data_IF_348580750790
#
_entry.id   IF_348580750790
#
_cell.length_a   1.000
_cell.length_b   1.000
_cell.length_c   1.000
_cell.angle_alpha   90.00
_cell.angle_beta   90.00
_cell.angle_gamma   90.00
#
_symmetry.space_group_name_H-M   'P 1'
#
loop_
_entity.id
_entity.type
_entity.pdbx_description
1 polymer ?
#
# COMPACT_ATOMS: atom_id res chain seq x y z
N UNK A 1 -18.78 -5.44 -42.31
CA UNK A 1 -18.11 -5.40 -40.90
C UNK A 1 -16.85 -5.26 -41.72
N UNK A 2 -16.22 -4.36 -40.81
CA UNK A 2 -14.69 -3.86 -41.03
C UNK A 2 -13.71 -5.28 -39.90
N UNK A 3 -12.63 -5.56 -40.56
CA UNK A 3 -12.07 -6.04 -39.46
C UNK A 3 -11.76 -5.57 -38.17
N UNK A 4 -11.71 -4.59 -38.08
CA UNK A 4 -11.43 -3.75 -36.33
C UNK A 4 -13.08 -4.38 -35.65
N UNK A 5 -14.06 -3.99 -36.42
CA UNK A 5 -14.96 -4.40 -35.30
C UNK A 5 -15.68 -6.20 -35.56
N UNK A 6 -15.33 -6.60 -36.21
CA UNK A 6 -15.55 -7.84 -36.17
C UNK A 6 -14.35 -8.43 -34.82
N UNK A 7 -12.82 -7.88 -35.18
CA UNK A 7 -12.19 -8.12 -34.22
C UNK A 7 -12.56 -7.94 -32.76
N UNK A 8 -13.21 -6.98 -32.32
CA UNK A 8 -13.92 -6.25 -31.34
C UNK A 8 -14.99 -7.56 -30.74
N UNK A 9 -16.01 -7.71 -31.78
CA UNK A 9 -16.99 -8.72 -31.21
C UNK A 9 -16.41 -10.23 -30.86
N UNK A 10 -15.51 -10.61 -31.57
CA UNK A 10 -14.59 -11.81 -30.88
C UNK A 10 -14.10 -11.88 -29.45
N UNK A 11 -13.28 -10.57 -28.90
CA UNK A 11 -12.91 -10.34 -28.48
C UNK A 11 -13.72 -10.29 -27.08
N UNK A 12 -14.94 -9.74 -27.71
CA UNK A 12 -16.15 -9.29 -26.49
C UNK A 12 -16.71 -10.65 -25.81
N UNK A 13 -16.96 -11.93 -27.12
CA UNK A 13 -17.03 -13.03 -26.62
C UNK A 13 -16.25 -13.37 -25.46
N UNK A 14 -15.24 -13.06 -25.43
CA UNK A 14 -13.93 -13.87 -24.57
C UNK A 14 -14.32 -13.24 -23.13
N UNK A 15 -15.17 -12.50 -23.11
CA UNK A 15 -15.58 -11.60 -22.01
C UNK A 15 -14.58 -10.34 -21.33
N UNK A 16 -14.05 -10.02 -22.01
CA UNK A 16 -12.84 -8.94 -22.20
C UNK A 16 -13.04 -7.67 -21.65
N UNK A 17 -14.53 -7.69 -21.99
CA UNK A 17 -15.13 -6.23 -21.57
C UNK A 17 -16.29 -6.40 -20.64
N UNK A 18 -16.74 -6.46 -19.33
CA UNK A 18 -17.51 -7.24 -18.60
C UNK A 18 -18.02 -5.75 -18.28
N UNK A 19 -19.47 -5.93 -18.15
CA UNK A 19 -20.42 -4.96 -17.48
C UNK A 19 -21.33 -5.24 -15.85
N UNK A 20 -21.30 -4.66 -14.89
CA UNK A 20 -21.85 -4.45 -13.65
C UNK A 20 -20.96 -3.89 -12.58
N UNK A 21 -20.87 -3.97 -11.63
CA UNK A 21 -20.50 -3.25 -10.24
C UNK A 21 -18.80 -3.79 -10.18
N UNK A 22 -17.94 -2.93 -10.21
CA UNK A 22 -16.48 -3.70 -10.16
C UNK A 22 -15.99 -2.46 -9.10
N UNK A 23 -15.16 -2.64 -8.51
CA UNK A 23 -14.12 -1.96 -7.68
C UNK A 23 -13.05 -1.76 -8.27
N UNK A 24 -12.32 -0.65 -8.44
CA UNK A 24 -11.31 -0.53 -9.28
C UNK A 24 -10.26 -0.22 -8.07
N UNK A 25 -8.87 -0.37 -8.42
CA UNK A 25 -7.61 -0.45 -7.43
C UNK A 25 -8.07 1.22 -7.04
N UNK A 26 -8.63 2.19 -7.39
CA UNK A 26 -8.79 3.14 -6.81
C UNK A 26 -10.03 3.34 -6.02
N UNK A 27 -10.42 2.10 -5.26
CA UNK A 27 -11.84 2.20 -4.65
C UNK A 27 -13.20 2.76 -5.28
N UNK A 28 -12.50 3.51 -6.53
CA UNK A 28 -14.26 3.81 -7.73
C UNK A 28 -15.16 2.73 -7.73
N UNK A 29 -16.15 2.98 -7.47
CA UNK A 29 -17.37 1.49 -8.24
C UNK A 29 -17.49 1.53 -9.61
N UNK A 30 -16.93 0.98 -10.76
CA UNK A 30 -16.83 0.88 -12.02
C UNK A 30 -18.35 0.48 -12.67
N UNK A 31 -19.20 0.94 -13.52
CA UNK A 31 -19.71 -0.26 -14.40
C UNK A 31 -19.31 -0.77 -15.37
N UNK A 32 -18.35 -0.85 -15.48
CA UNK A 32 -17.33 -1.74 -16.27
C UNK A 32 -15.82 -2.20 -16.30
N UNK A 33 -15.43 -3.69 -16.41
CA UNK A 33 -14.28 -3.72 -16.17
C UNK A 33 -13.75 -4.65 -17.96
N UNK A 34 -12.31 -4.28 -17.84
CA UNK A 34 -11.66 -4.66 -18.86
C UNK A 34 -10.60 -5.28 -18.26
N UNK A 35 -10.65 -7.20 -19.22
CA UNK A 35 -9.59 -7.53 -18.54
C UNK A 35 -8.34 -8.54 -20.19
N UNK A 36 -7.89 -8.30 -20.86
CA UNK A 36 -7.90 -8.53 -21.95
C UNK A 36 -6.82 -10.11 -21.83
N UNK A 37 -6.55 -10.48 -20.46
CA UNK A 37 -5.32 -11.44 -20.47
C UNK A 37 -5.84 -12.71 -21.13
N UNK A 38 -7.21 -13.19 -21.20
CA UNK A 38 -8.06 -14.10 -22.32
C UNK A 38 -7.70 -14.39 -23.50
N UNK A 39 -7.47 -13.09 -24.24
CA UNK A 39 -6.32 -13.88 -25.36
C UNK A 39 -5.20 -13.66 -25.58
N UNK A 40 -4.64 -13.93 -24.86
CA UNK A 40 -3.00 -15.04 -24.46
C UNK A 40 -3.96 -16.45 -25.01
N UNK A 41 -4.78 -16.95 -24.90
CA UNK A 41 -5.04 -18.45 -24.71
C UNK A 41 -6.05 -18.89 -26.52
N UNK A 42 -5.73 -17.21 -26.84
CA UNK A 42 -6.62 -18.26 -28.59
C UNK A 42 -5.45 -17.26 -29.87
N UNK A 43 -4.62 -18.08 -30.00
CA UNK A 43 -3.54 -17.44 -31.13
C UNK A 43 -4.08 -16.93 -31.74
N UNK A 44 -5.02 -17.55 -32.51
CA UNK A 44 -5.82 -16.67 -33.71
C UNK A 44 -6.06 -15.40 -33.39
N UNK A 45 -6.31 -14.70 -32.32
CA UNK A 45 -6.85 -13.83 -31.62
C UNK A 45 -5.77 -12.81 -31.65
N UNK A 46 -4.73 -12.87 -30.74
CA UNK A 46 -3.83 -12.75 -31.02
C UNK A 46 -2.54 -12.30 -32.00
N UNK A 47 -2.86 -12.83 -33.05
CA UNK A 47 -2.03 -12.77 -34.20
C UNK A 47 -2.65 -12.00 -34.93
N UNK A 48 -4.10 -11.69 -34.80
CA UNK A 48 -4.73 -10.25 -35.66
C UNK A 48 -4.50 -9.26 -34.49
N UNK A 49 -4.59 -9.37 -33.23
CA UNK A 49 -4.34 -8.37 -32.46
C UNK A 49 -2.54 -7.52 -33.13
N UNK A 50 -1.57 -8.54 -33.16
CA UNK A 50 -0.30 -7.83 -33.38
C UNK A 50 -0.61 -6.76 -34.48
N UNK A 51 -0.96 -7.50 -35.33
CA UNK A 51 -1.03 -6.92 -36.86
C UNK A 51 -2.08 -5.81 -36.71
N UNK A 52 -3.19 -5.67 -36.49
CA UNK A 52 -3.87 -4.43 -35.53
C UNK A 52 -3.09 -3.24 -35.17
N UNK A 53 -2.03 -3.81 -33.90
CA UNK A 53 -1.61 -3.05 -33.02
C UNK A 53 -0.57 -2.43 -34.18
N UNK A 54 0.09 -3.17 -34.60
CA UNK A 54 1.44 -2.38 -35.45
C UNK A 54 0.91 -1.42 -36.92
N UNK A 55 -0.18 -1.89 -37.50
CA UNK A 55 -1.08 -0.85 -38.31
C UNK A 55 -1.40 0.43 -37.39
N UNK A 56 -1.68 0.50 -36.32
CA UNK A 56 -1.90 1.69 -35.53
C UNK A 56 -1.21 2.39 -35.37
N UNK A 57 0.45 1.98 -35.00
CA UNK A 57 1.46 2.73 -34.82
C UNK A 57 2.02 3.59 -36.34
N UNK A 58 1.27 3.50 -37.17
CA UNK A 58 1.99 4.07 -38.35
C UNK A 58 3.25 4.67 -39.21
N UNK A 59 3.89 3.72 -38.15
CA UNK A 59 5.66 4.12 -37.79
C UNK A 59 6.72 2.25 -38.32
N UNK A 60 7.47 2.24 -38.85
CA UNK A 60 8.09 1.27 -38.87
C UNK A 60 9.82 1.22 -38.62
N UNK A 61 9.94 2.02 -37.70
CA UNK A 61 11.70 2.56 -37.16
C UNK A 61 11.50 1.90 -35.78
N UNK A 62 11.09 1.40 -35.18
CA UNK A 62 10.97 0.66 -33.77
C UNK A 62 12.46 -0.09 -33.97
N UNK A 63 13.44 -0.03 -32.72
CA UNK A 63 14.06 -1.40 -32.71
C UNK A 63 13.69 -1.69 -31.82
N UNK A 64 13.23 -1.74 -30.45
CA UNK A 64 12.94 -2.65 -30.14
C UNK A 64 11.43 -2.61 -29.78
N UNK A 65 10.61 -3.75 -28.91
CA UNK A 65 9.28 -3.41 -28.30
C UNK A 65 9.54 -4.20 -26.54
N UNK A 66 9.05 -3.42 -25.89
CA UNK A 66 8.84 -3.06 -24.87
C UNK A 66 7.30 -4.06 -24.32
N UNK A 67 7.05 -4.85 -24.15
CA UNK A 67 5.60 -5.13 -23.48
C UNK A 67 5.54 -4.96 -21.68
N UNK A 68 4.36 -4.18 -21.21
CA UNK A 68 4.00 -4.08 -20.12
C UNK A 68 3.31 -5.16 -19.32
N UNK A 69 4.10 -5.74 -17.99
CA UNK A 69 3.95 -7.22 -17.37
C UNK A 69 2.22 -7.21 -17.07
N UNK A 70 1.53 -7.99 -16.76
CA UNK A 70 1.34 -9.20 -17.68
C UNK A 70 0.65 -9.14 -18.60
N UNK A 71 -0.42 -8.71 -18.98
CA UNK A 71 -1.26 -8.74 -19.74
C UNK A 71 -0.78 -8.00 -21.46
N UNK A 72 -0.10 -7.49 -21.58
CA UNK A 72 0.16 -6.80 -22.63
C UNK A 72 1.82 -7.95 -23.13
N UNK A 73 2.51 -8.18 -22.86
CA UNK A 73 3.48 -8.88 -22.83
C UNK A 73 3.18 -10.05 -23.93
N UNK A 74 2.06 -10.89 -23.77
CA UNK A 74 1.91 -11.50 -24.96
C UNK A 74 1.78 -11.08 -26.33
N UNK A 75 1.38 -9.96 -26.23
CA UNK A 75 0.45 -8.98 -27.20
C UNK A 75 1.96 -8.20 -27.81
N UNK A 76 2.73 -7.81 -26.90
CA UNK A 76 4.08 -7.82 -27.23
C UNK A 76 5.09 -8.69 -28.02
N UNK A 77 4.78 -9.78 -27.68
CA UNK A 77 5.79 -11.18 -28.02
C UNK A 77 5.37 -11.29 -29.53
N UNK A 78 3.59 -11.24 -29.35
CA UNK A 78 2.90 -11.76 -30.73
C UNK A 78 3.24 -10.60 -32.34
N UNK A 79 3.35 -9.69 -31.44
CA UNK A 79 4.12 -8.40 -32.24
C UNK A 79 5.73 -8.15 -32.79
N UNK A 80 6.67 -8.75 -31.85
CA UNK A 80 7.84 -9.40 -32.25
C UNK A 80 8.22 -10.43 -33.21
N UNK A 81 7.00 -11.33 -32.99
CA UNK A 81 7.20 -12.17 -33.60
C UNK A 81 6.37 -12.39 -35.55
N UNK A 82 5.57 -11.31 -35.22
CA UNK A 82 5.09 -10.64 -36.80
C UNK A 82 5.73 -9.87 -37.30
N UNK A 83 6.84 -9.08 -36.87
CA UNK A 83 7.39 -7.89 -37.12
C UNK A 83 9.08 -8.03 -37.02
N UNK A 84 9.55 -9.10 -36.70
CA UNK A 84 11.25 -9.40 -36.57
C UNK A 84 11.34 -8.18 -35.90
N UNK A 85 11.02 -7.85 -34.92
CA UNK A 85 11.17 -6.52 -33.69
C UNK A 85 11.61 -7.18 -32.64
N UNK A 86 12.82 -7.15 -32.43
CA UNK A 86 13.08 -7.57 -30.80
C UNK A 86 12.44 -7.31 -29.28
N UNK A 87 12.33 -7.68 -29.07
CA UNK A 87 11.11 -8.38 -27.66
C UNK A 87 11.79 -7.62 -26.43
N UNK A 88 12.27 -6.60 -25.79
CA UNK A 88 12.77 -6.29 -24.12
C UNK A 88 11.34 -6.46 -23.54
N UNK A 89 11.55 -6.68 -22.25
CA UNK A 89 10.57 -7.27 -21.20
C UNK A 89 11.23 -6.47 -19.74
N UNK A 90 9.57 -5.04 -19.61
CA UNK A 90 9.63 -4.74 -18.21
C UNK A 90 9.28 -5.92 -17.35
N UNK A 91 10.23 -5.66 -15.72
CA UNK A 91 10.07 -6.86 -14.69
C UNK A 91 8.85 -6.15 -13.87
N UNK A 92 7.90 -6.74 -13.16
CA UNK A 92 7.17 -6.15 -12.12
C UNK A 92 7.48 -5.67 -10.85
N UNK A 93 8.89 -6.80 -10.71
CA UNK A 93 9.82 -7.24 -9.66
C UNK A 93 10.90 -7.54 -9.62
N UNK A 94 11.68 -6.50 -8.81
CA UNK A 94 13.10 -6.29 -8.74
C UNK A 94 13.84 -7.41 -8.02
N UNK A 95 14.82 -8.38 -8.90
CA UNK A 95 15.05 -9.42 -8.09
C UNK A 95 16.04 -8.78 -7.17
N UNK A 96 16.12 -9.41 -5.92
CA UNK A 96 17.31 -8.77 -5.38
C UNK A 96 18.44 -9.37 -5.43
N UNK A 97 18.99 -10.28 -6.27
CA UNK A 97 20.19 -10.93 -6.79
C UNK A 97 20.47 -11.21 -8.41
N UNK A 98 21.23 -11.00 -8.68
CA UNK A 98 21.56 -10.98 -10.00
C UNK A 98 22.11 -9.24 -11.21
N UNK A 99 21.66 -9.18 -11.95
CA UNK A 99 22.05 -8.27 -12.65
C UNK A 99 21.23 -6.44 -11.88
N UNK A 100 20.18 -7.06 -10.86
CA UNK A 100 19.18 -5.75 -11.10
C UNK A 100 18.33 -5.65 -11.62
N UNK A 101 18.34 -5.79 -12.94
CA UNK A 101 17.98 -4.71 -14.13
C UNK A 101 16.39 -4.99 -14.02
N UNK A 102 15.73 -4.19 -14.26
CA UNK A 102 14.18 -3.72 -14.39
C UNK A 102 13.57 -4.05 -16.15
N UNK A 103 14.91 -4.13 -16.88
CA UNK A 103 14.51 -3.74 -17.92
C UNK A 103 15.79 -5.48 -18.81
N UNK A 104 14.76 -6.46 -19.61
CA UNK A 104 15.24 -7.67 -19.69
C UNK A 104 15.37 -7.93 -21.13
N UNK A 105 16.36 -8.05 -21.87
CA UNK A 105 16.34 -8.43 -23.22
C UNK A 105 18.23 -8.09 -24.35
N UNK A 106 17.91 -8.01 -25.32
CA UNK A 106 18.79 -7.51 -26.14
C UNK A 106 18.68 -6.02 -26.66
N UNK A 107 19.43 -4.81 -25.89
CA UNK A 107 19.30 -3.36 -26.92
C UNK A 107 20.36 -2.80 -26.65
N UNK A 108 20.68 -1.80 -27.20
CA UNK A 108 21.79 -0.57 -27.73
C UNK A 108 20.62 0.78 -27.03
N UNK A 109 22.02 0.95 -25.98
CA UNK A 109 21.49 2.75 -25.80
C UNK A 109 20.78 3.24 -27.06
N UNK A 110 19.78 4.16 -27.24
CA UNK A 110 19.43 4.98 -28.02
C UNK A 110 18.50 4.53 -29.00
N UNK A 111 18.13 3.19 -28.62
CA UNK A 111 17.29 1.89 -29.27
C UNK A 111 15.59 2.82 -28.93
N UNK A 112 14.85 3.02 -30.38
CA UNK A 112 14.49 3.54 -30.20
C UNK A 112 13.20 2.86 -29.61
N UNK A 113 11.91 2.75 -28.58
CA UNK A 113 11.25 1.55 -28.28
C UNK A 113 9.95 2.26 -28.09
N UNK A 114 8.76 1.04 -28.83
CA UNK A 114 7.94 0.90 -28.61
C UNK A 114 7.21 0.12 -27.37
N UNK A 115 6.52 1.25 -26.65
CA UNK A 115 5.96 0.38 -25.24
C UNK A 115 4.08 -0.04 -25.87
N UNK A 116 3.97 -1.26 -25.28
CA UNK A 116 2.66 -1.98 -25.38
C UNK A 116 2.00 -2.58 -24.09
N UNK A 117 0.68 -1.64 -24.34
CA UNK A 117 -0.05 -2.10 -23.02
C UNK A 117 -1.78 -2.59 -23.59
N UNK A 118 -1.91 -2.77 -22.06
CA UNK A 118 -3.60 -3.66 -23.07
C UNK A 118 -4.47 -2.55 -22.74
N UNK A 119 -4.35 -2.02 -21.58
CA UNK A 119 -5.88 -0.66 -20.91
C UNK A 119 -4.79 0.34 -20.62
N UNK A 120 -5.36 1.34 -21.07
CA UNK A 120 -4.87 2.77 -20.25
C UNK A 120 -6.09 3.33 -19.32
N UNK A 121 -5.53 4.14 -18.20
CA UNK A 121 -7.00 4.52 -17.32
C UNK A 121 -6.29 6.22 -17.24
N UNK A 122 -5.66 6.10 -16.10
CA UNK A 122 -4.67 7.39 -15.76
C UNK A 122 -3.47 7.56 -16.29
N UNK A 123 -2.81 6.95 -17.12
CA UNK A 123 -1.87 6.57 -17.84
C UNK A 123 -0.45 6.82 -17.02
N UNK A 124 -0.93 6.59 -15.19
CA UNK A 124 0.73 6.35 -14.72
C UNK A 124 1.14 5.45 -14.85
N UNK A 125 0.78 3.98 -14.70
CA UNK A 125 1.78 2.92 -14.91
C UNK A 125 2.60 2.91 -16.19
N UNK A 126 1.87 3.73 -17.18
CA UNK A 126 2.69 4.33 -18.37
C UNK A 126 4.05 5.12 -18.32
N UNK A 127 3.16 6.07 -17.29
CA UNK A 127 4.60 6.80 -17.10
C UNK A 127 5.77 6.48 -15.93
N UNK A 128 5.25 5.87 -15.05
CA UNK A 128 6.64 4.65 -14.38
C UNK A 128 7.52 3.90 -15.52
N UNK A 129 6.55 3.42 -16.56
CA UNK A 129 7.40 2.30 -17.32
C UNK A 129 8.48 3.35 -18.19
N UNK A 130 7.98 4.76 -18.70
CA UNK A 130 8.79 5.29 -19.78
C UNK A 130 9.89 5.42 -18.64
N UNK A 131 9.87 6.03 -17.74
CA UNK A 131 11.06 6.34 -16.68
C UNK A 131 11.90 5.53 -16.35
N UNK A 132 11.67 3.97 -16.18
CA UNK A 132 12.46 2.97 -16.07
C UNK A 132 13.02 2.89 -17.10
N UNK A 133 12.53 2.53 -18.39
CA UNK A 133 12.80 2.42 -20.00
C UNK A 133 13.79 3.28 -20.11
N UNK A 134 13.59 4.11 -20.14
CA UNK A 134 14.65 5.48 -20.37
C UNK A 134 15.89 5.66 -19.44
N UNK A 135 15.48 4.92 -18.36
CA UNK A 135 16.81 4.96 -17.25
C UNK A 135 17.61 3.98 -17.73
N UNK A 136 17.58 2.69 -18.62
CA UNK A 136 18.42 1.83 -19.33
C UNK A 136 18.94 2.85 -20.56
N UNK A 137 18.75 4.24 -20.32
CA UNK A 137 19.51 4.94 -22.18
C UNK A 137 18.58 4.51 -23.29
N UNK A 138 17.42 4.00 -23.27
CA UNK A 138 16.30 3.67 -24.32
C UNK A 138 15.51 5.08 -24.63
N UNK A 139 15.00 5.25 -26.17
CA UNK A 139 14.37 6.10 -26.50
C UNK A 139 12.66 6.11 -26.64
N UNK A 140 12.08 6.07 -25.59
CA UNK A 140 10.54 6.00 -25.69
C UNK A 140 9.71 7.35 -26.34
N UNK A 141 9.13 7.13 -27.42
CA UNK A 141 8.47 8.38 -27.79
C UNK A 141 7.14 8.12 -28.38
N UNK A 142 6.90 6.33 -28.19
CA UNK A 142 5.78 5.63 -29.14
C UNK A 142 5.06 4.64 -28.32
N UNK A 143 3.60 4.89 -28.50
CA UNK A 143 2.91 3.62 -27.29
C UNK A 143 1.35 3.42 -28.08
N UNK A 144 1.21 1.31 -27.84
CA UNK A 144 -0.05 1.27 -28.18
C UNK A 144 -0.48 1.09 -27.48
N UNK A 145 -1.77 0.62 -27.56
CA UNK A 145 -2.82 0.26 -26.68
C UNK A 145 -4.24 -0.26 -26.94
N UNK A 146 -4.23 -1.28 -26.09
CA UNK A 146 -5.83 -1.75 -26.89
C UNK A 146 -6.68 -0.86 -26.64
N UNK A 147 -7.11 -0.80 -25.31
CA UNK A 147 -8.79 -0.18 -25.25
C UNK A 147 -7.79 1.20 -24.36
N UNK A 148 -8.73 2.43 -24.60
CA UNK A 148 -8.50 3.53 -24.20
C UNK A 148 -10.07 3.58 -23.13
N UNK A 149 -9.46 3.81 -21.64
CA UNK A 149 -11.17 4.04 -21.18
C UNK A 149 -11.40 5.08 -21.05
N UNK A 150 -10.71 5.94 -21.62
CA UNK A 150 -11.58 7.46 -22.08
C UNK A 150 -11.35 8.30 -20.75
N UNK A 151 -10.24 7.86 -19.32
CA UNK A 151 -10.58 8.49 -18.09
C UNK A 151 -9.27 9.83 -17.94
N UNK A 152 -8.74 10.20 -18.90
CA UNK A 152 -7.75 10.98 -19.11
C UNK A 152 -6.16 10.65 -19.46
N UNK A 153 -5.83 9.54 -19.35
CA UNK A 153 -4.49 8.56 -19.40
C UNK A 153 -3.79 9.17 -20.43
N UNK A 154 -4.78 9.43 -21.90
CA UNK A 154 -4.72 9.28 -23.03
C UNK A 154 -4.02 11.13 -23.74
N UNK A 155 -5.03 11.41 -22.88
CA UNK A 155 -5.06 12.93 -22.30
C UNK A 155 -3.34 13.79 -21.83
N UNK A 156 -2.90 12.61 -20.75
CA UNK A 156 -1.89 13.26 -19.62
C UNK A 156 -0.31 12.67 -20.85
N UNK A 157 -0.71 11.31 -21.63
CA UNK A 157 0.38 11.13 -22.41
C UNK A 157 0.72 12.03 -23.33
N UNK A 158 -0.13 12.44 -23.96
CA UNK A 158 -0.05 13.56 -24.94
C UNK A 158 0.21 14.40 -24.84
N UNK A 159 -0.25 14.95 -23.84
CA UNK A 159 0.24 16.41 -22.93
C UNK A 159 1.63 16.79 -22.81
N UNK A 160 2.43 15.39 -22.52
CA UNK A 160 3.97 15.00 -22.01
C UNK A 160 4.90 15.24 -23.90
N UNK A 161 3.84 15.30 -24.33
CA UNK A 161 4.75 14.96 -25.78
C UNK A 161 5.41 13.71 -26.82
N UNK A 162 4.19 12.65 -25.69
CA UNK A 162 4.38 11.20 -26.50
C UNK A 162 3.60 10.65 -27.56
N UNK A 163 3.75 10.12 -28.44
CA UNK A 163 2.80 9.26 -29.50
C UNK A 163 1.99 8.47 -28.77
N UNK A 164 0.49 8.64 -28.95
CA UNK A 164 -0.61 7.08 -28.03
C UNK A 164 -1.20 6.76 -29.19
N UNK A 165 -0.80 6.04 -29.91
CA UNK A 165 -2.09 4.88 -30.68
C UNK A 165 -2.93 4.49 -29.60
N UNK A 166 -4.13 4.40 -29.78
CA UNK A 166 -5.20 3.28 -29.04
C UNK A 166 -6.15 2.28 -29.98
N UNK A 167 -6.09 1.32 -30.12
CA UNK A 167 -6.74 0.71 -30.91
C UNK A 167 -8.55 0.26 -30.72
N UNK A 168 -8.92 0.67 -29.78
CA UNK A 168 -9.99 1.20 -29.52
C UNK A 168 -10.58 2.21 -28.25
N UNK A 169 -11.33 2.96 -28.20
CA UNK A 169 -12.20 3.60 -26.95
C UNK A 169 -13.06 3.25 -26.74
N UNK A 170 -13.01 3.51 -25.06
CA UNK A 170 -14.39 2.71 -24.98
C UNK A 170 -15.61 3.25 -25.28
N UNK A 171 -15.94 4.10 -25.65
CA UNK A 171 -16.96 5.08 -26.24
C UNK A 171 -17.04 4.02 -27.95
N UNK A 172 -15.92 3.95 -28.77
CA UNK A 172 -16.27 3.63 -29.93
C UNK A 172 -16.31 1.94 -29.55
N UNK A 173 -16.00 1.16 -28.39
CA UNK A 173 -16.40 0.08 -28.04
C UNK A 173 -17.75 -0.51 -28.29
N UNK A 174 -18.16 0.61 -26.96
CA UNK A 174 -19.80 0.73 -26.68
C UNK A 174 -20.79 0.90 -27.99
N UNK A 175 -20.35 1.58 -28.98
CA UNK A 175 -21.03 2.08 -30.70
C UNK A 175 -20.87 1.07 -31.15
N UNK A 176 -19.98 0.38 -31.60
CA UNK A 176 -19.68 -1.02 -32.33
C UNK A 176 -20.74 -2.48 -31.36
N UNK A 177 -20.85 -2.43 -29.92
CA UNK A 177 -21.80 -3.44 -29.52
C UNK A 177 -22.65 -3.04 -29.69
N UNK A 178 -23.37 -2.21 -29.38
CA UNK A 178 -24.84 -1.40 -29.66
C UNK A 178 -25.51 -1.48 -30.92
N UNK A 179 -24.50 -1.65 -32.02
CA UNK A 179 -24.42 -1.40 -33.66
C UNK A 179 -24.95 -3.15 -33.56
N UNK A 180 -24.60 -3.65 -32.88
CA UNK A 180 -24.82 -5.19 -32.99
C UNK A 180 -25.58 -5.75 -32.39
N UNK A 181 -26.15 -5.15 -31.10
CA UNK A 181 -26.98 -5.67 -30.30
C UNK A 181 -26.78 -6.46 -29.33
N UNK A 182 -25.40 -6.09 -28.90
CA UNK A 182 -24.55 -6.51 -27.17
C UNK A 182 -24.42 -6.06 -26.31
N UNK A 183 -25.22 -5.06 -26.41
CA UNK A 183 -24.97 -4.40 -25.13
C UNK A 183 -26.40 -3.39 -25.45
N UNK A 184 -26.73 -2.72 -24.21
CA UNK A 184 -28.45 -2.51 -24.36
C UNK A 184 -28.30 -0.67 -23.40
N UNK A 185 -29.13 0.17 -23.98
CA UNK A 185 -29.01 1.89 -23.95
C UNK A 185 -28.32 1.83 -22.41
N UNK A 186 -29.61 1.18 -21.41
CA UNK A 186 -28.68 1.48 -19.92
C UNK A 186 -27.41 0.84 -19.88
N UNK A 187 -26.46 -0.18 -20.27
CA UNK A 187 -25.84 -0.10 -19.86
C UNK A 187 -24.52 0.56 -20.12
N UNK A 188 -24.93 1.36 -21.73
CA UNK A 188 -24.45 2.45 -22.74
C UNK A 188 -24.22 3.87 -21.60
N UNK A 189 -25.34 4.06 -21.29
CA UNK A 189 -25.42 5.74 -20.70
C UNK A 189 -24.95 4.88 -19.35
N UNK A 190 -24.97 4.38 -18.76
CA UNK A 190 -24.33 4.48 -17.44
C UNK A 190 -22.92 3.94 -17.47
N UNK A 191 -22.38 3.50 -18.36
CA UNK A 191 -20.63 3.54 -18.79
C UNK A 191 -20.29 4.84 -19.01
N UNK A 192 -21.09 5.56 -20.06
CA UNK A 192 -20.60 7.15 -20.59
C UNK A 192 -20.48 8.26 -19.27
N UNK A 193 -21.81 7.81 -18.51
CA UNK A 193 -21.92 8.54 -17.26
C UNK A 193 -20.80 8.45 -16.59
N UNK A 194 -20.08 6.83 -16.06
CA UNK A 194 -19.08 6.79 -15.38
C UNK A 194 -17.82 7.61 -15.90
N UNK A 195 -17.70 7.48 -16.94
CA UNK A 195 -16.43 7.72 -17.87
C UNK A 195 -16.54 9.69 -17.93
N UNK A 196 -17.60 10.16 -18.07
CA UNK A 196 -17.63 11.43 -18.23
C UNK A 196 -17.28 12.11 -17.08
N UNK A 197 -17.74 11.66 -15.23
CA UNK A 197 -18.13 11.73 -14.29
C UNK A 197 -16.40 11.60 -13.68
N UNK A 198 -15.51 10.55 -14.18
CA UNK A 198 -14.22 10.36 -13.87
C UNK A 198 -13.11 10.59 -15.09
N UNK A 199 -12.87 11.41 -15.68
CA UNK A 199 -12.74 11.88 -16.97
C UNK A 199 -10.92 12.59 -16.10
N UNK A 200 -10.61 13.21 -15.12
CA UNK A 200 -9.19 13.25 -14.53
C UNK A 200 -9.26 12.14 -13.05
N UNK A 201 -8.89 11.08 -13.80
CA UNK A 201 -8.72 9.70 -12.65
C UNK A 201 -6.93 10.28 -12.29
N UNK A 202 -6.24 11.51 -12.69
CA UNK A 202 -5.26 11.28 -12.57
C UNK A 202 -4.99 11.96 -10.86
N UNK A 203 -6.24 12.63 -10.63
CA UNK A 203 -6.16 13.30 -8.59
C UNK A 203 -7.25 12.63 -8.47
N UNK A 204 -7.76 11.23 -8.50
CA UNK A 204 -8.13 10.87 -6.96
C UNK A 204 -7.12 10.37 -5.87
N UNK A 205 -6.64 11.75 -5.25
CA UNK A 205 -6.49 11.63 -3.97
C UNK A 205 -6.91 11.20 -3.07
N UNK A 206 -6.93 9.84 -2.97
CA UNK A 206 -7.82 8.99 -2.46
C UNK A 206 -7.53 9.42 -0.59
N UNK A 207 -8.73 10.44 -0.32
CA UNK A 207 -8.85 11.03 0.58
C UNK A 207 -8.75 10.48 1.92
N UNK A 208 -7.47 10.75 2.59
CA UNK A 208 -7.37 10.10 3.69
C UNK A 208 -8.49 9.88 5.12
N UNK A 209 -8.91 8.58 5.59
CA UNK A 209 -10.22 8.72 6.08
C UNK A 209 -9.83 9.08 7.65
N UNK A 210 -10.56 9.64 8.22
CA UNK A 210 -10.73 10.42 9.41
C UNK A 210 -10.75 9.08 10.53
N UNK A 211 -10.35 9.26 11.60
CA UNK A 211 -10.73 8.55 12.79
C UNK A 211 -12.01 8.58 12.99
N UNK A 212 -13.19 8.84 13.37
CA UNK A 212 -14.18 9.00 13.16
C UNK A 212 -14.69 8.40 11.66
N UNK A 213 -14.37 8.36 10.92
CA UNK A 213 -14.91 7.41 9.51
C UNK A 213 -13.87 5.88 9.88
N UNK A 214 -12.81 5.67 10.30
CA UNK A 214 -12.00 4.72 10.56
C UNK A 214 -12.67 3.63 11.20
N UNK A 215 -13.29 4.42 12.44
CA UNK A 215 -14.27 3.65 13.68
C UNK A 215 -15.63 2.42 13.21
N UNK A 216 -15.65 3.13 11.63
CA UNK A 216 -16.56 2.39 11.07
C UNK A 216 -16.35 0.67 10.45
N UNK A 217 -14.80 0.72 10.52
CA UNK A 217 -14.24 -0.35 10.25
C UNK A 217 -13.59 -0.77 10.58
N UNK A 218 -13.07 -0.61 11.80
CA UNK A 218 -12.05 -0.98 12.64
C UNK A 218 -13.61 -2.66 13.91
N UNK A 219 -12.77 -3.47 14.21
CA UNK A 219 -13.74 -4.44 14.24
C UNK A 219 -13.81 -4.38 16.54
N UNK A 220 -11.98 -4.65 16.43
CA UNK A 220 -11.37 -4.67 17.54
C UNK A 220 -11.70 -3.89 19.13
N UNK A 221 -12.48 -3.99 19.98
CA UNK A 221 -12.86 -3.04 20.95
C UNK A 221 -11.49 -2.36 21.85
N UNK A 222 -10.18 -2.66 21.67
CA UNK A 222 -8.70 -2.34 21.76
C UNK A 222 -8.55 -1.21 21.05
N UNK A 223 -8.67 -1.49 19.06
CA UNK A 223 -8.46 -0.59 18.46
C UNK A 223 -9.40 0.48 18.84
N UNK A 224 -10.68 0.48 19.05
CA UNK A 224 -12.08 1.86 19.25
C UNK A 224 -11.06 2.52 20.00
N UNK A 225 -11.07 1.97 21.39
CA UNK A 225 -10.57 2.31 22.35
C UNK A 225 -9.36 3.18 22.24
N UNK A 226 -8.42 3.15 21.95
CA UNK A 226 -7.20 3.38 21.57
C UNK A 226 -7.30 4.83 20.44
N UNK A 227 -8.06 4.34 19.39
CA UNK A 227 -9.16 5.73 18.50
C UNK A 227 -9.86 7.05 19.14
N UNK A 228 -10.29 6.37 19.69
CA UNK A 228 -11.34 7.42 20.98
C UNK A 228 -10.40 7.72 22.13
N UNK A 229 -9.41 7.45 22.18
CA UNK A 229 -8.50 8.45 23.45
C UNK A 229 -8.13 9.45 22.49
N UNK A 230 -7.31 8.88 21.30
CA UNK A 230 -6.70 9.73 20.14
C UNK A 230 -7.65 11.08 20.14
N UNK A 231 -8.91 11.06 19.90
CA UNK A 231 -10.07 12.03 19.18
C UNK A 231 -9.98 12.73 20.83
N UNK A 232 -10.72 12.05 21.66
CA UNK A 232 -10.50 13.06 22.67
C UNK A 232 -9.66 13.40 23.36
N UNK A 233 -8.30 13.54 22.87
CA UNK A 233 -7.10 13.71 23.50
C UNK A 233 -7.02 14.86 22.74
N UNK A 234 -7.35 14.79 21.50
CA UNK A 234 -6.20 15.46 19.84
C UNK A 234 -4.61 15.04 20.35
N UNK A 235 -4.51 13.64 20.48
CA UNK A 235 -3.15 13.11 20.29
C UNK A 235 -3.40 12.24 19.79
N UNK A 236 -2.20 11.91 19.07
CA UNK A 236 -2.23 10.44 17.99
C UNK A 236 -0.63 9.98 18.78
N UNK A 237 -0.07 10.52 19.68
CA UNK A 237 1.54 10.55 20.48
C UNK A 237 1.28 8.70 20.80
N UNK A 238 2.20 7.93 20.30
CA UNK A 238 2.84 6.47 21.44
C UNK A 238 4.11 7.13 22.17
N UNK A 239 4.27 7.17 23.66
CA UNK A 239 5.57 7.27 23.91
C UNK A 239 6.07 5.66 24.32
N UNK A 240 7.29 6.03 23.64
CA UNK A 240 8.51 4.82 24.03
C UNK A 240 9.65 4.81 24.75
N UNK A 241 8.43 4.48 26.11
CA UNK A 241 9.55 4.18 26.96
C UNK A 241 10.90 3.44 27.47
N UNK A 242 11.72 3.66 26.58
CA UNK A 242 13.11 2.68 26.89
C UNK A 242 13.67 2.83 28.19
N UNK A 243 13.19 2.57 29.40
CA UNK A 243 13.82 3.06 30.48
C UNK A 243 14.27 1.81 31.31
N UNK A 244 15.40 1.69 32.06
CA UNK A 244 15.67 0.72 32.84
C UNK A 244 15.09 0.29 34.19
N UNK A 245 14.32 1.55 34.69
CA UNK A 245 13.73 1.66 36.09
C UNK A 245 11.83 1.77 36.06
N UNK A 246 11.39 1.00 36.78
CA UNK A 246 10.28 0.96 36.81
C UNK A 246 9.64 2.44 37.54
N UNK A 247 10.13 2.96 38.16
CA UNK A 247 10.43 4.05 38.94
C UNK A 247 10.26 5.16 38.25
N UNK A 248 11.28 5.28 37.00
CA UNK A 248 11.40 6.13 36.30
C UNK A 248 10.47 6.21 35.47
N UNK A 249 9.66 4.94 34.75
CA UNK A 249 8.34 4.95 33.76
C UNK A 249 7.57 5.37 34.70
N UNK A 250 6.95 5.09 35.99
CA UNK A 250 6.14 5.95 36.65
C UNK A 250 6.39 7.30 37.06
N UNK A 251 7.59 7.94 36.79
CA UNK A 251 7.58 9.38 36.98
C UNK A 251 7.16 9.88 35.49
N UNK A 252 7.78 9.24 34.36
CA UNK A 252 7.88 9.72 33.38
C UNK A 252 6.45 9.48 32.84
N UNK A 253 5.90 8.47 33.30
CA UNK A 253 4.28 8.57 33.11
C UNK A 253 3.32 9.49 33.31
N UNK A 254 3.31 9.55 34.98
CA UNK A 254 2.61 11.00 35.43
C UNK A 254 2.71 11.96 34.51
N UNK A 255 4.11 13.01 34.25
CA UNK A 255 4.12 14.00 33.57
C UNK A 255 4.02 14.07 32.11
N UNK A 256 3.78 12.56 31.61
CA UNK A 256 3.32 12.57 30.10
C UNK A 256 1.98 11.93 29.58
N UNK A 257 1.21 11.33 31.00
CA UNK A 257 0.03 10.67 30.60
C UNK A 257 -0.82 11.49 30.00
N UNK A 258 -1.52 12.86 30.01
CA UNK A 258 -2.55 13.81 29.49
C UNK A 258 -1.65 14.13 27.81
N UNK A 259 -1.00 13.77 27.33
CA UNK A 259 0.08 13.74 26.03
C UNK A 259 -0.59 12.80 25.08
N UNK A 260 -0.29 11.48 25.71
CA UNK A 260 -0.10 10.34 25.13
C UNK A 260 -1.43 9.77 24.84
N UNK A 261 -1.83 8.39 23.50
CA UNK A 261 -2.70 7.63 23.52
C UNK A 261 -2.40 5.91 24.05
N UNK A 262 -1.04 6.06 24.09
CA UNK A 262 -0.33 4.90 24.67
C UNK A 262 1.07 5.25 25.24
N UNK A 263 1.30 3.96 26.33
CA UNK A 263 2.63 3.88 26.78
C UNK A 263 3.04 2.65 26.26
N UNK A 264 4.15 3.05 25.36
CA UNK A 264 4.90 1.44 25.08
C UNK A 264 6.13 1.37 25.93
N UNK A 265 6.49 -0.39 26.19
CA UNK A 265 7.25 -0.51 27.35
C UNK A 265 8.26 -1.55 26.52
N UNK A 266 9.33 -1.73 27.18
CA UNK A 266 9.88 -3.40 27.35
C UNK A 266 9.90 -3.84 28.79
N UNK A 267 9.21 -4.60 29.70
CA UNK A 267 9.07 -4.89 30.55
C UNK A 267 10.48 -6.20 30.78
N UNK A 268 11.22 -6.69 29.93
CA UNK A 268 12.34 -7.18 29.65
C UNK A 268 13.67 -6.55 29.96
N UNK A 269 13.55 -5.07 30.08
CA UNK A 269 14.43 -4.46 30.50
C UNK A 269 14.50 -4.02 31.88
N UNK A 270 13.32 -3.92 32.46
CA UNK A 270 13.46 -3.49 34.13
C UNK A 270 14.12 -4.09 35.20
N UNK A 271 14.78 -3.33 35.61
CA UNK A 271 16.01 -4.21 36.70
C UNK A 271 14.98 -4.42 38.22
N UNK A 272 13.86 -3.49 38.35
CA UNK A 272 13.41 -4.04 39.22
C UNK A 272 11.60 -3.83 38.74
N UNK A 273 11.41 -5.11 37.96
CA UNK A 273 10.03 -5.40 37.64
C UNK A 273 8.93 -6.14 38.74
N UNK A 274 7.97 -5.28 39.17
CA UNK A 274 7.06 -6.10 40.26
C UNK A 274 5.76 -5.91 39.70
N UNK A 275 4.97 -6.28 40.61
CA UNK A 275 3.13 -6.36 40.50
C UNK A 275 2.58 -5.05 40.67
N UNK A 276 3.59 -4.57 42.00
CA UNK A 276 2.98 -3.04 42.74
C UNK A 276 3.36 -2.31 41.27
N UNK A 277 4.66 -2.31 40.84
CA UNK A 277 4.69 -1.20 39.65
C UNK A 277 3.99 -1.73 38.24
N UNK A 278 3.49 -2.87 37.92
CA UNK A 278 2.18 -2.69 36.81
C UNK A 278 0.74 -2.17 38.20
N UNK A 279 0.64 -2.24 38.97
CA UNK A 279 -0.54 -1.74 39.49
C UNK A 279 -0.70 -0.56 39.32
N UNK A 280 0.25 0.19 40.19
CA UNK A 280 0.72 1.49 39.57
C UNK A 280 0.43 2.24 38.62
N UNK A 281 1.24 1.41 37.47
CA UNK A 281 1.32 2.11 36.23
C UNK A 281 -0.24 1.89 35.39
N UNK A 282 -0.79 1.06 35.82
CA UNK A 282 -2.60 0.69 35.67
C UNK A 282 -3.44 1.46 36.04
N UNK A 283 -3.03 2.51 37.32
CA UNK A 283 -4.05 3.41 37.99
C UNK A 283 -3.38 4.71 37.12
N UNK A 284 -2.06 5.34 36.89
CA UNK A 284 -1.80 5.84 35.80
C UNK A 284 -2.73 6.13 34.50
N UNK A 285 -2.24 4.89 34.10
CA UNK A 285 -2.66 4.90 32.65
C UNK A 285 -4.70 5.16 32.35
N UNK A 286 -5.33 4.82 33.94
CA UNK A 286 -6.36 4.84 34.25
C UNK A 286 -6.61 6.31 34.72
N UNK A 287 -6.43 6.98 35.11
CA UNK A 287 -6.14 8.25 35.34
C UNK A 287 -5.96 9.58 34.63
N UNK A 288 -4.66 9.07 33.18
CA UNK A 288 -4.70 9.63 32.46
C UNK A 288 -5.58 9.35 30.81
N UNK A 289 -5.97 8.18 31.22
CA UNK A 289 -6.73 7.63 29.85
C UNK A 289 -5.59 7.46 29.15
N UNK A 290 -4.65 6.50 29.14
CA UNK A 290 -3.85 5.96 28.10
C UNK A 290 -3.65 4.41 28.11
N UNK A 291 -3.71 3.50 26.97
CA UNK A 291 -3.32 2.15 26.14
C UNK A 291 -1.63 1.92 27.16
N UNK A 292 -1.51 -0.02 27.77
CA UNK A 292 -0.28 -0.09 28.34
C UNK A 292 -0.03 -1.04 27.10
N UNK A 293 1.34 -0.54 26.38
CA UNK A 293 1.40 -1.23 25.40
C UNK A 293 3.12 -1.72 25.07
N UNK A 294 3.13 -3.11 25.43
CA UNK A 294 4.26 -4.07 25.48
C UNK A 294 4.75 -4.32 24.18
N UNK A 295 5.94 -3.77 24.22
CA UNK A 295 6.77 -4.42 22.68
C UNK A 295 7.75 -5.23 22.82
N UNK A 296 6.95 -6.37 23.33
CA UNK A 296 7.81 -7.65 23.14
C UNK A 296 8.23 -8.32 21.94
N UNK A 297 7.53 -7.92 20.83
CA UNK A 297 8.15 -8.41 19.45
C UNK A 297 8.08 -10.17 19.78
N UNK A 298 7.08 -10.54 19.99
CA UNK A 298 7.11 -12.69 20.09
C UNK A 298 7.45 -12.65 18.96
N UNK A 299 8.43 -13.54 18.65
CA UNK A 299 9.22 -14.18 17.25
C UNK A 299 8.98 -15.66 17.47
N UNK A 300 8.12 -16.53 18.08
CA UNK A 300 8.29 -17.66 18.18
C UNK A 300 7.06 -18.94 17.55
N UNK A 301 6.91 -19.93 17.94
CA UNK A 301 5.95 -20.87 17.11
C UNK A 301 4.81 -20.66 18.10
N UNK A 302 3.53 -20.77 18.39
CA UNK A 302 1.98 -20.30 18.95
C UNK A 302 2.43 -21.21 20.26
N UNK A 303 2.91 -22.20 21.03
CA UNK A 303 2.94 -23.01 22.31
C UNK A 303 3.56 -21.96 22.95
N UNK A 304 5.26 -21.76 22.58
CA UNK A 304 6.24 -21.21 23.03
C UNK A 304 5.47 -19.68 23.15
N UNK A 305 5.24 -18.89 22.62
CA UNK A 305 4.75 -17.78 22.57
C UNK A 305 3.58 -17.68 23.60
N UNK A 306 2.75 -18.49 23.35
CA UNK A 306 1.67 -18.12 24.63
C UNK A 306 2.26 -18.50 25.99
N UNK A 307 2.96 -19.49 26.15
CA UNK A 307 3.64 -19.76 27.52
C UNK A 307 4.45 -18.34 27.56
N UNK A 308 4.97 -17.59 27.40
CA UNK A 308 5.77 -15.91 27.17
C UNK A 308 4.61 -15.39 27.14
N UNK A 309 4.02 -15.24 26.73
CA UNK A 309 2.65 -13.89 26.88
C UNK A 309 1.80 -14.43 28.15
N UNK A 310 1.94 -15.46 28.90
CA UNK A 310 0.54 -15.54 29.75
C UNK A 310 1.06 -16.20 31.20
N UNK A 311 2.75 -16.46 31.24
CA UNK A 311 3.64 -17.17 32.14
C UNK A 311 5.08 -16.21 32.31
N UNK A 312 5.47 -16.73 32.55
CA UNK A 312 7.07 -16.10 33.46
C UNK A 312 6.46 -15.02 34.66
N UNK A 313 7.48 -14.40 34.83
CA UNK A 313 7.48 -13.42 35.72
C UNK A 313 7.05 -12.26 35.51
N UNK A 314 6.99 -12.05 33.80
CA UNK A 314 6.28 -10.83 33.23
C UNK A 314 4.49 -10.89 33.09
N UNK A 315 4.46 -12.15 32.48
CA UNK A 315 3.34 -12.55 33.04
C UNK A 315 1.99 -11.24 31.93
N UNK A 316 2.54 -11.14 30.84
CA UNK A 316 2.14 -10.13 29.59
C UNK A 316 0.71 -9.67 29.99
N UNK A 317 -0.03 -11.28 28.87
CA UNK A 317 -1.37 -11.26 29.33
C UNK A 317 -2.32 -10.68 30.53
N UNK A 318 -1.69 -10.17 31.65
CA UNK A 318 -2.54 -9.70 32.77
C UNK A 318 -2.65 -8.23 32.79
N UNK A 319 -2.02 -7.81 32.22
CA UNK A 319 -1.57 -6.19 32.42
C UNK A 319 -1.64 -5.35 30.85
N UNK A 320 -1.08 -5.90 29.90
CA UNK A 320 -0.81 -4.96 28.72
C UNK A 320 -1.91 -5.08 27.88
N UNK A 321 -2.36 -3.70 27.62
CA UNK A 321 -3.51 -3.32 26.33
C UNK A 321 -2.94 -4.14 25.05
N UNK A 322 -1.97 -3.64 24.30
CA UNK A 322 -1.30 -4.09 23.08
C UNK A 322 -0.17 -4.83 23.48
N UNK A 323 -0.21 -5.51 22.26
CA UNK A 323 1.38 -6.07 22.14
C UNK A 323 1.59 -6.01 20.92
N UNK A 324 3.62 -6.01 20.68
CA UNK A 324 4.11 -6.34 19.21
C UNK A 324 4.01 -8.23 19.21
N UNK A 325 4.40 -8.55 17.80
CA UNK A 325 4.82 -9.72 17.66
C UNK A 325 5.27 -9.73 15.59
N UNK A 326 6.06 -10.69 15.61
CA UNK A 326 6.56 -10.96 14.29
C UNK A 326 5.63 -11.80 13.58
N UNK A 327 4.95 -12.15 12.68
CA UNK A 327 4.47 -12.69 11.78
C UNK A 327 5.53 -14.16 10.89
N UNK A 328 6.88 -14.12 11.67
CA UNK A 328 7.45 -15.02 10.98
C UNK A 328 7.51 -16.63 11.23
N UNK A 329 6.84 -16.75 11.99
CA UNK A 329 6.32 -17.92 12.78
C UNK A 329 5.02 -18.68 11.82
N UNK A 330 4.47 -17.39 11.07
CA UNK A 330 2.78 -17.63 10.14
C UNK A 330 1.77 -17.04 11.30
N UNK A 331 0.34 -17.81 10.51
CA UNK A 331 -1.06 -17.19 10.53
C UNK A 331 -1.31 -17.64 12.15
N UNK A 332 -1.09 -18.87 12.74
CA UNK A 332 -1.18 -19.80 13.25
C UNK A 332 -0.48 -19.80 14.84
N UNK A 333 0.56 -18.32 14.64
CA UNK A 333 1.25 -18.25 15.73
C UNK A 333 0.13 -17.24 16.24
N UNK A 334 -0.76 -16.36 16.00
CA UNK A 334 -1.06 -14.99 16.53
C UNK A 334 -2.15 -15.72 17.32
N UNK A 335 -2.63 -17.12 17.07
CA UNK A 335 -3.81 -17.64 17.86
C UNK A 335 -3.24 -17.71 19.70
N UNK A 336 -1.95 -17.62 19.77
CA UNK A 336 -1.59 -17.68 21.15
C UNK A 336 -2.30 -16.84 21.76
N UNK A 337 -2.34 -15.42 21.38
CA UNK A 337 -3.25 -14.28 21.84
C UNK A 337 -4.60 -14.38 21.71
N UNK A 338 -5.08 -15.26 21.21
CA UNK A 338 -6.84 -15.35 21.07
C UNK A 338 -7.08 -15.43 22.44
N UNK A 339 -8.45 -15.07 22.68
CA UNK A 339 -9.29 -14.96 23.65
C UNK A 339 -8.77 -14.08 24.55
N UNK A 340 -7.51 -13.08 24.75
CA UNK A 340 -7.18 -12.21 25.79
C UNK A 340 -7.61 -10.90 25.97
N UNK A 341 -8.15 -10.58 24.59
CA UNK A 341 -9.14 -9.22 24.42
C UNK A 341 -7.60 -8.00 24.28
N UNK A 342 -6.34 -8.59 24.23
CA UNK A 342 -5.29 -7.63 24.04
C UNK A 342 -5.27 -7.69 22.50
N UNK A 343 -5.14 -5.98 21.87
CA UNK A 343 -4.85 -5.94 20.45
C UNK A 343 -3.51 -5.94 20.10
N UNK A 344 -3.21 -7.34 19.02
CA UNK A 344 -2.18 -7.28 18.43
C UNK A 344 -1.37 -6.79 17.28
N UNK A 345 -0.15 -5.93 17.44
CA UNK A 345 0.43 -5.17 16.43
C UNK A 345 1.50 -5.86 16.22
N UNK A 346 1.24 -6.52 14.28
CA UNK A 346 2.25 -7.35 14.11
C UNK A 346 3.25 -6.52 13.50
N UNK A 347 4.55 -6.77 13.69
CA UNK A 347 5.86 -6.12 12.75
C UNK A 347 5.91 -6.21 11.07
N UNK A 348 5.18 -5.10 10.55
CA UNK A 348 5.09 -5.67 9.34
C UNK A 348 6.04 -5.32 8.30
N UNK A 349 6.46 -4.08 8.51
CA UNK A 349 7.75 -3.08 8.17
C UNK A 349 8.66 -2.85 9.24
N UNK A 350 10.15 -2.69 9.09
CA UNK A 350 10.96 -2.32 10.05
C UNK A 350 11.65 -1.06 9.15
N UNK A 351 11.75 -0.32 10.06
CA UNK A 351 12.73 1.00 9.75
C UNK A 351 14.17 0.94 9.21
N UNK A 352 14.70 0.04 10.31
CA UNK A 352 16.25 -0.52 10.24
C UNK A 352 17.03 -0.95 9.02
N UNK A 353 18.41 -0.53 8.76
CA UNK A 353 18.94 -0.38 7.03
C UNK A 353 19.37 -1.92 7.21
N UNK A 354 18.94 -2.58 5.74
CA UNK A 354 19.30 -4.14 6.34
C UNK A 354 17.74 -5.10 6.51
N UNK A 355 16.72 -4.26 6.69
CA UNK A 355 15.32 -5.10 7.06
C UNK A 355 15.48 -6.56 5.93
N UNK A 356 15.16 -7.66 6.62
CA UNK A 356 14.84 -8.82 5.63
C UNK A 356 12.95 -8.67 5.10
N UNK A 357 12.53 -7.66 5.72
CA UNK A 357 10.50 -7.22 4.97
C UNK A 357 10.89 -6.79 3.88
N UNK A 358 10.72 -7.79 2.76
CA UNK A 358 11.20 -7.44 1.60
C UNK A 358 9.40 -7.26 0.91
N UNK A 359 9.13 -7.02 -0.14
CA UNK A 359 7.77 -6.57 -0.46
C UNK A 359 7.03 -8.08 -0.26
N UNK A 360 7.56 -9.31 -0.49
CA UNK A 360 6.97 -10.91 -0.57
C UNK A 360 6.25 -10.92 1.12
N UNK A 361 7.09 -10.42 1.95
CA UNK A 361 6.72 -10.61 3.08
C UNK A 361 6.07 -9.49 3.45
N UNK A 362 5.89 -8.65 3.55
CA UNK A 362 5.16 -7.48 3.39
C UNK A 362 3.98 -8.06 3.24
N UNK A 363 3.53 -7.96 1.81
CA UNK A 363 1.83 -8.74 1.06
C UNK A 363 1.94 -9.72 1.94
N UNK A 364 2.33 -10.74 2.13
CA UNK A 364 1.83 -11.65 2.75
C UNK A 364 1.77 -11.48 4.76
N UNK A 365 2.36 -10.84 5.15
CA UNK A 365 2.32 -10.43 6.67
C UNK A 365 0.96 -9.30 6.29
N UNK A 366 0.91 -8.75 5.59
CA UNK A 366 -0.46 -7.63 5.72
C UNK A 366 -1.62 -8.33 5.25
N UNK A 367 -1.80 -9.22 4.79
CA UNK A 367 -2.67 -10.77 4.23
C UNK A 367 -3.34 -11.05 5.72
N UNK A 368 -2.46 -11.62 6.49
CA UNK A 368 -2.45 -12.14 7.71
C UNK A 368 -2.77 -11.70 8.48
N UNK A 369 -2.57 -10.31 8.90
CA UNK A 369 -3.41 -9.24 9.74
C UNK A 369 -4.81 -9.11 9.21
N UNK A 370 -4.38 -8.41 8.26
CA UNK A 370 -6.29 -8.25 7.73
C UNK A 370 -7.22 -9.44 7.81
N UNK A 371 -6.71 -10.63 8.15
CA UNK A 371 -7.43 -11.93 8.13
C UNK A 371 -7.58 -12.25 9.16
N UNK A 372 -7.03 -11.90 10.41
CA UNK A 372 -7.38 -12.09 11.92
C UNK A 372 -7.71 -10.98 12.94
N UNK A 373 -8.66 -11.09 13.69
CA UNK A 373 -9.31 -10.56 14.40
C UNK A 373 -8.82 -9.79 15.54
N UNK A 374 -7.80 -10.58 16.35
CA UNK A 374 -7.00 -10.09 17.03
C UNK A 374 -6.11 -8.99 16.53
N UNK A 375 -5.54 -9.05 15.71
CA UNK A 375 -5.05 -8.08 15.27
C UNK A 375 -5.82 -5.79 14.77
N UNK A 376 -5.05 -5.36 15.42
CA UNK A 376 -6.20 -4.16 15.48
C UNK A 376 -4.90 -3.24 14.15
N UNK A 377 -4.35 -3.48 13.87
CA UNK A 377 -2.85 -2.93 13.21
C UNK A 377 -1.90 -3.63 12.87
N UNK A 378 -0.23 -2.03 12.38
CA UNK A 378 0.43 -3.20 12.06
C UNK A 378 1.80 -1.75 12.54
N UNK A 379 3.01 -2.15 12.81
CA UNK A 379 4.18 -1.85 13.02
C UNK A 379 4.49 -1.33 11.51
N UNK A 380 4.13 -0.50 10.62
CA UNK A 380 4.66 -0.51 8.99
C UNK A 380 5.82 0.99 8.64
N UNK A 381 6.42 0.64 7.84
CA UNK A 381 6.38 2.52 7.07
C UNK A 381 5.92 2.57 5.60
N UNK A 382 4.04 1.61 5.24
CA UNK A 382 3.94 2.50 3.89
C UNK A 382 2.56 1.86 4.87
N UNK A 383 1.86 2.45 3.58
CA UNK A 383 -0.32 2.48 4.13
C UNK A 383 -0.44 1.12 4.24
N UNK A 384 -1.57 1.19 5.39
CA UNK A 384 -2.21 -0.65 5.52
C UNK A 384 -3.60 -0.27 5.05
N UNK A 385 -4.66 -1.32 5.01
CA UNK A 385 -5.77 -1.29 4.62
C UNK A 385 -6.50 -0.31 5.81
N UNK A 386 -8.17 0.16 5.51
CA UNK A 386 -8.82 1.24 6.04
C UNK A 386 -9.07 -0.10 7.81
N UNK A 387 -9.14 -0.78 8.09
CA UNK A 387 -9.68 -1.89 8.70
C UNK A 387 -8.61 -2.25 9.84
N UNK A 388 -7.00 -1.55 9.46
CA UNK A 388 -6.01 -2.29 10.56
C UNK A 388 -5.23 -0.43 10.69
N UNK A 389 -4.95 -0.31 11.87
CA UNK A 389 -4.65 1.08 13.19
C UNK A 389 -2.72 1.14 11.99
N UNK A 390 -2.41 1.75 11.32
CA UNK A 390 -0.90 2.30 11.57
C UNK A 390 -0.13 2.77 12.24
N UNK A 391 1.08 1.82 12.76
CA UNK A 391 1.83 2.01 14.38
C UNK A 391 3.01 2.61 13.39
N UNK A 392 3.97 4.20 13.66
CA UNK A 392 5.14 3.92 12.34
C UNK A 392 6.23 4.63 13.76
N UNK A 393 7.20 3.60 14.02
CA UNK A 393 7.91 4.23 15.20
C UNK A 393 9.20 5.12 14.15
N UNK A 394 10.38 5.37 14.61
CA UNK A 394 11.56 6.44 14.09
C UNK A 394 10.69 7.82 13.18
N UNK A 395 10.06 8.56 14.26
CA UNK A 395 9.79 9.68 14.50
C UNK A 395 10.47 10.72 15.13
N UNK A 396 11.34 11.92 14.95
CA UNK A 396 11.57 13.17 15.44
C UNK A 396 11.47 14.63 14.91
N UNK A 397 11.34 15.55 15.77
CA UNK A 397 11.64 16.54 14.97
C UNK A 397 12.35 16.86 13.72
N UNK A 398 13.60 16.23 13.66
CA UNK A 398 14.61 16.25 12.35
C UNK A 398 15.03 15.07 12.01
N UNK A 399 15.09 14.95 10.86
CA UNK A 399 15.30 13.76 9.65
C UNK A 399 16.57 13.27 9.95
N UNK A 400 16.58 12.96 11.23
CA UNK A 400 18.61 12.39 11.51
C UNK A 400 18.59 11.13 12.05
N UNK A 401 19.32 10.24 11.63
CA UNK A 401 19.37 9.12 12.07
C UNK A 401 19.84 8.77 13.59
N UNK A 402 20.37 7.61 14.00
CA UNK A 402 21.19 6.94 14.92
C UNK A 402 22.05 6.09 14.16
N UNK A 403 23.57 5.82 15.39
CA UNK A 403 24.69 5.17 14.85
C UNK A 403 24.37 3.52 15.17
N UNK A 404 22.86 3.15 15.52
CA UNK A 404 22.73 1.75 15.39
C UNK A 404 21.63 1.35 14.54
N UNK A 405 21.49 2.00 13.09
CA UNK A 405 20.26 2.04 12.23
C UNK A 405 19.41 2.43 12.03
N UNK A 406 18.71 3.15 13.13
CA UNK A 406 17.45 3.60 12.94
C UNK A 406 17.63 5.04 12.39
N UNK A 407 16.43 4.86 11.60
CA UNK A 407 16.25 6.27 10.37
C UNK A 407 15.00 6.65 10.90
N UNK A 408 15.31 8.51 11.02
CA UNK A 408 14.10 9.46 11.57
C UNK A 408 13.49 9.41 10.28
N UNK A 409 11.85 9.99 10.58
CA UNK A 409 10.93 10.75 9.97
C UNK A 409 10.31 12.17 10.50
N UNK A 410 9.91 12.82 9.88
CA UNK A 410 8.94 13.90 10.76
C UNK A 410 7.90 13.25 10.81
N UNK A 411 7.08 14.25 11.23
CA UNK A 411 5.25 13.65 11.79
C UNK A 411 4.51 14.36 10.41
N UNK A 412 4.72 15.66 9.85
CA UNK A 412 4.26 15.31 8.43
C UNK A 412 4.59 14.95 7.98
N UNK A 413 5.89 14.38 7.11
CA UNK A 413 5.80 13.47 6.16
C UNK A 413 5.44 11.89 6.35
N UNK A 414 5.35 11.20 7.62
CA UNK A 414 4.58 10.28 8.03
C UNK A 414 3.19 10.13 8.01
N UNK A 415 2.35 10.99 8.26
CA UNK A 415 1.09 11.44 8.14
C UNK A 415 0.64 11.80 7.15
N UNK A 416 1.34 12.29 6.21
CA UNK A 416 1.32 12.52 4.79
C UNK A 416 1.73 11.48 3.71
N UNK A 417 3.07 11.08 3.54
CA UNK A 417 3.15 10.18 2.77
C UNK A 417 2.25 8.49 3.08
N UNK A 418 2.29 8.32 4.37
CA UNK A 418 2.18 6.56 4.89
C UNK A 418 0.76 6.63 5.29
N UNK A 419 0.26 7.62 5.49
CA UNK A 419 -1.04 7.37 6.31
C UNK A 419 -1.17 6.80 7.53
N UNK A 420 -0.17 7.32 8.34
CA UNK A 420 0.32 6.90 9.65
C UNK A 420 -0.87 7.19 10.69
N UNK A 421 -1.33 6.15 11.46
CA UNK A 421 -2.16 6.42 12.59
C UNK A 421 -1.49 6.96 13.37
N UNK A 422 -0.69 6.43 14.43
CA UNK A 422 -0.50 6.43 15.71
C UNK A 422 1.72 6.65 15.17
N UNK A 423 1.98 7.79 15.66
CA UNK A 423 3.43 8.27 15.84
C UNK A 423 4.06 7.60 17.27
N UNK A 424 5.23 6.55 17.06
CA UNK A 424 5.80 6.24 18.36
C UNK A 424 6.92 6.83 18.10
N UNK A 425 7.29 7.74 19.80
CA UNK A 425 8.14 8.59 19.85
C UNK A 425 9.44 7.89 21.10
N UNK A 426 10.32 7.43 20.93
CA UNK A 426 11.34 7.04 22.16
C UNK A 426 11.94 8.38 22.65
N UNK A 427 13.13 8.07 22.38
CA UNK A 427 14.55 9.47 22.67
C UNK A 427 14.31 10.98 23.00
N UNK A 428 13.41 11.34 21.76
CA UNK A 428 12.58 12.19 21.44
C UNK A 428 11.98 13.13 23.06
N UNK A 429 10.96 12.14 23.50
CA UNK A 429 10.73 12.40 24.76
C UNK A 429 11.74 12.31 26.54
N UNK A 430 12.28 11.00 26.21
CA UNK A 430 12.41 10.22 27.41
C UNK A 430 13.85 11.10 28.27
N UNK A 431 14.27 11.30 26.80
CA UNK A 431 16.00 11.99 26.76
C UNK A 431 16.18 13.84 27.20
N UNK A 432 14.69 14.04 26.40
CA UNK A 432 14.50 15.57 26.79
C UNK A 432 14.55 15.99 28.22
N UNK A 433 15.16 16.77 28.29
CA UNK A 433 15.66 17.93 29.52
C UNK A 433 13.98 18.24 29.89
N UNK A 434 13.06 18.43 29.22
CA UNK A 434 11.88 18.43 29.52
C UNK A 434 10.68 17.62 29.01
N UNK A 435 10.63 16.79 29.33
CA UNK A 435 9.60 15.00 28.62
C UNK A 435 8.25 15.58 28.57
N UNK A 436 7.51 16.66 29.13
CA UNK A 436 6.61 17.00 29.56
C UNK A 436 5.77 18.05 28.09
N UNK A 437 6.97 19.12 28.07
CA UNK A 437 6.96 19.89 27.22
C UNK A 437 7.27 19.03 25.76
N UNK A 438 8.47 18.35 25.74
CA UNK A 438 8.57 17.33 24.43
C UNK A 438 7.06 16.69 23.90
N UNK A 439 6.33 16.22 24.54
CA UNK A 439 5.62 15.17 24.75
C UNK A 439 3.94 15.78 24.09
N UNK A 440 4.12 17.13 24.69
CA UNK A 440 3.28 18.44 24.33
C UNK A 440 3.06 18.60 23.00
N UNK A 441 4.55 18.96 22.38
CA UNK A 441 4.90 19.43 21.13
C UNK A 441 4.79 18.12 20.08
N UNK A 442 5.14 16.69 20.10
CA UNK A 442 4.85 15.77 19.55
C UNK A 442 3.27 15.67 19.28
N UNK A 443 2.24 15.36 20.47
CA UNK A 443 1.40 15.57 20.17
C UNK A 443 0.58 16.69 19.44
N UNK A 444 0.70 17.67 19.49
CA UNK A 444 0.60 19.19 18.69
C UNK A 444 0.79 18.81 17.21
N UNK A 445 2.18 18.72 16.46
CA UNK A 445 2.54 18.39 15.72
C UNK A 445 2.26 16.91 14.64
N UNK A 446 1.60 16.22 15.35
CA UNK A 446 1.35 15.04 14.71
C UNK A 446 -0.61 15.13 14.47
N UNK A 447 -0.93 15.85 15.87
CA UNK A 447 -2.37 16.24 15.79
C UNK A 447 -2.84 17.35 14.37
N UNK A 448 -1.92 18.04 14.02
CA UNK A 448 -1.87 19.23 13.09
C UNK A 448 -1.12 18.59 11.58
N UNK A 449 -0.93 17.61 11.73
CA UNK A 449 -0.10 16.61 10.53
C UNK A 449 -1.30 15.64 10.49
N UNK A 450 -1.92 15.25 10.94
CA UNK A 450 -3.12 14.44 10.20
C UNK A 450 -4.25 15.18 10.41
N UNK A 451 -4.59 16.28 11.05
CA UNK A 451 -5.92 17.42 9.92
C UNK A 451 -4.96 17.71 8.86
N UNK A 452 -3.98 18.04 8.59
CA UNK A 452 -3.67 18.60 7.14
C UNK A 452 -3.54 17.54 6.18
N UNK A 453 -3.64 16.14 6.55
CA UNK A 453 -3.65 15.44 5.89
C UNK A 453 -4.96 14.62 5.50
N UNK A 454 -5.92 14.83 6.03
CA UNK A 454 -7.59 14.90 5.64
C UNK A 454 -7.78 15.43 4.54
#
# INVERSE_FOLDING_TARGET
MNLKEKFLLNIFELGIIKFGQFTLKSGVVSPFYVDLRSIASRPDLLKHLSHLMMDATQEDDYKVICGVPYSALPMATAMSLSYDIPLIIKRKENKGYGTKKLIEGVYEKGDRTLLVEDVITSGKSLIETIEEVENEGLIVDSMVVVIDRQQGGSNLLRSKGFKLHTLFTIEEALQILDKHGRVGQATIDSVLDFVNNNQDVTNYVVKRKSYEEKLNHIQHPKAHELVNIALKKKSNLICAADLASGQEILALAEKIGPQICALKLHADVYEDFSQDFIQSLKALAQEHEFLIFEDRKFADIGNTQKLQFEKGIHKIANWADMITTHIIAGEKSLEAFADSGVGVVPILEMSSKGALTNKGYVDAAKRIAMNNPQVIGGVAQSKLSEELLLFTPGVNFEATGDDLGQQYNTPEKVFKEYETDFIIVGRGIYQAENASEAAQKYKELGWEAYERAL
#
